data_IF_594333334636
#
_entry.id   IF_594333334636
#
_cell.length_a   1.000
_cell.length_b   1.000
_cell.length_c   1.000
_cell.angle_alpha   90.00
_cell.angle_beta   90.00
_cell.angle_gamma   90.00
#
_symmetry.space_group_name_H-M   'P 1'
#
loop_
_entity.id
_entity.type
_entity.pdbx_description
1 polymer ?
#
# COMPACT_ATOMS: atom_id res chain seq x y z
N UNK A 1 -17.27 -22.03 -32.14
CA UNK A 1 -16.56 -20.29 -32.18
C UNK A 1 -16.70 -19.36 -31.02
N UNK A 2 -18.39 -19.82 -30.92
CA UNK A 2 -18.89 -18.41 -29.53
C UNK A 2 -18.29 -18.86 -28.38
N UNK A 3 -18.12 -19.97 -28.09
CA UNK A 3 -18.15 -20.44 -26.43
C UNK A 3 -16.69 -19.81 -26.01
N UNK A 4 -15.46 -19.71 -26.90
CA UNK A 4 -14.27 -20.21 -26.84
C UNK A 4 -14.14 -18.58 -26.68
N UNK A 5 -15.36 -17.45 -27.40
CA UNK A 5 -14.74 -16.10 -27.46
C UNK A 5 -15.66 -15.48 -26.61
N UNK A 6 -16.56 -16.44 -25.14
CA UNK A 6 -16.84 -15.76 -24.02
C UNK A 6 -16.67 -16.41 -23.28
N UNK A 7 -15.47 -17.26 -23.04
CA UNK A 7 -14.30 -17.58 -22.32
C UNK A 7 -13.73 -16.64 -22.03
N UNK A 8 -12.79 -16.54 -23.00
CA UNK A 8 -12.00 -15.15 -23.20
C UNK A 8 -12.31 -14.25 -22.80
N UNK A 9 -13.32 -13.73 -23.35
CA UNK A 9 -14.13 -12.62 -22.40
C UNK A 9 -14.04 -12.28 -20.77
N UNK A 10 -14.89 -13.31 -20.22
CA UNK A 10 -15.15 -13.74 -18.92
C UNK A 10 -13.89 -13.52 -18.29
N UNK A 11 -12.60 -14.21 -18.88
CA UNK A 11 -11.19 -14.56 -18.38
C UNK A 11 -10.45 -12.94 -18.11
N UNK A 12 -10.95 -12.17 -18.99
CA UNK A 12 -10.58 -11.07 -19.43
C UNK A 12 -10.94 -10.05 -18.24
N UNK A 13 -12.45 -10.11 -17.54
CA UNK A 13 -12.47 -9.40 -16.90
C UNK A 13 -12.17 -9.20 -15.45
N UNK A 14 -11.86 -10.47 -14.88
CA UNK A 14 -11.20 -10.90 -13.88
C UNK A 14 -9.55 -9.96 -13.68
N UNK A 15 -8.73 -10.04 -14.71
CA UNK A 15 -7.43 -9.02 -14.10
C UNK A 15 -7.99 -7.66 -14.52
N UNK A 16 -9.71 -6.95 -15.03
CA UNK A 16 -9.83 -5.58 -14.73
C UNK A 16 -10.10 -5.18 -13.34
N UNK A 17 -10.31 -6.26 -12.36
CA UNK A 17 -10.40 -5.65 -11.02
C UNK A 17 -9.01 -5.55 -9.92
N UNK A 18 -8.60 -4.69 -10.25
CA UNK A 18 -7.57 -4.04 -9.41
C UNK A 18 -7.55 -4.56 -7.48
N UNK A 19 -6.42 -5.62 -7.14
CA UNK A 19 -6.72 -5.98 -5.70
C UNK A 19 -6.71 -4.74 -4.50
N UNK A 20 -6.98 -5.12 -3.72
CA UNK A 20 -7.01 -4.58 -2.56
C UNK A 20 -5.98 -3.36 -2.18
N UNK A 21 -4.73 -3.72 -2.74
CA UNK A 21 -3.79 -2.59 -2.51
C UNK A 21 -3.88 -1.15 -3.75
N UNK A 22 -4.20 -1.97 -4.91
CA UNK A 22 -4.74 -1.08 -5.93
C UNK A 22 -5.92 0.00 -5.74
N UNK A 23 -7.31 -0.57 -5.37
CA UNK A 23 -8.43 -0.42 -4.98
C UNK A 23 -8.39 0.75 -4.09
N UNK A 24 -7.81 0.47 -2.79
CA UNK A 24 -7.72 1.71 -1.26
C UNK A 24 -5.94 2.34 -1.08
N UNK A 25 -4.89 2.10 -2.10
CA UNK A 25 -3.53 2.55 -1.86
C UNK A 25 -3.73 3.47 -2.72
N UNK A 26 -3.27 2.66 -4.17
CA UNK A 26 -2.89 3.44 -5.22
C UNK A 26 -3.71 4.72 -6.11
N UNK A 27 -5.60 3.98 -5.53
CA UNK A 27 -6.74 5.15 -5.70
C UNK A 27 -6.20 6.55 -5.98
N UNK A 28 -5.74 7.03 -4.52
CA UNK A 28 -4.89 8.54 -4.54
C UNK A 28 -3.62 8.11 -4.72
N UNK A 29 -2.80 7.30 -4.74
CA UNK A 29 -1.27 7.49 -4.69
C UNK A 29 -0.87 7.51 -5.79
N UNK A 30 -2.03 7.12 -6.89
CA UNK A 30 -1.09 7.16 -8.32
C UNK A 30 -0.55 8.19 -9.11
N UNK A 31 -1.50 9.36 -8.40
CA UNK A 31 -1.62 10.73 -9.25
C UNK A 31 -1.12 11.88 -7.75
N UNK A 32 -1.17 11.61 -6.65
CA UNK A 32 -1.37 12.28 -6.01
C UNK A 32 0.16 12.03 -4.57
N UNK A 33 0.91 12.90 -4.49
CA UNK A 33 1.74 12.91 -2.74
C UNK A 33 1.59 12.09 -1.92
N UNK A 34 1.98 11.67 -0.94
CA UNK A 34 3.36 11.13 -1.04
C UNK A 34 3.11 9.78 -2.42
N UNK A 35 4.53 9.94 -2.90
CA UNK A 35 4.61 8.28 -3.60
C UNK A 35 4.84 7.16 -2.62
N UNK A 36 4.07 6.42 -2.78
CA UNK A 36 4.39 5.21 -1.90
C UNK A 36 5.31 4.35 -2.22
N UNK A 37 6.61 4.70 -3.22
CA UNK A 37 7.99 3.67 -3.13
C UNK A 37 8.84 4.61 -2.54
N UNK A 38 8.77 6.01 -2.32
CA UNK A 38 9.21 6.47 -2.09
C UNK A 38 9.14 6.38 -0.11
N UNK A 39 7.65 6.14 0.25
CA UNK A 39 7.51 5.82 1.39
C UNK A 39 7.95 4.46 2.03
N UNK A 40 8.01 3.39 1.28
CA UNK A 40 8.79 2.17 1.38
C UNK A 40 9.76 2.15 2.31
N UNK A 41 10.75 3.14 1.43
CA UNK A 41 12.54 3.55 1.70
C UNK A 41 12.30 4.29 2.75
N UNK A 42 11.72 5.18 3.14
CA UNK A 42 11.32 5.80 4.39
C UNK A 42 11.32 4.85 5.67
N UNK A 43 9.76 3.96 5.62
CA UNK A 43 9.89 2.61 6.87
C UNK A 43 10.79 1.90 6.87
N UNK A 44 11.09 1.10 5.32
CA UNK A 44 12.83 0.28 5.75
C UNK A 44 13.94 0.84 6.30
N UNK A 45 14.48 2.31 6.49
CA UNK A 45 15.68 3.19 6.71
C UNK A 45 15.60 2.55 8.24
N UNK A 46 14.15 3.06 8.76
CA UNK A 46 13.54 3.60 10.05
C UNK A 46 13.73 2.33 10.62
N UNK A 47 13.21 1.15 10.37
CA UNK A 47 13.37 -0.18 10.57
C UNK A 47 13.12 -1.08 10.66
N UNK A 48 14.07 -1.40 9.16
CA UNK A 48 15.26 -2.13 8.84
C UNK A 48 14.68 -3.64 8.79
N UNK A 49 13.33 -3.93 8.99
CA UNK A 49 12.83 -5.32 8.84
C UNK A 49 11.45 -5.31 8.20
N UNK A 50 11.15 -6.28 7.03
CA UNK A 50 10.04 -6.68 6.83
C UNK A 50 8.95 -6.83 8.05
N UNK A 51 9.17 -7.49 9.44
CA UNK A 51 8.41 -7.60 10.11
C UNK A 51 7.67 -6.52 10.94
N UNK A 52 8.85 -5.28 10.69
CA UNK A 52 8.87 -3.89 11.67
C UNK A 52 8.38 -3.04 10.50
N UNK A 53 9.10 -3.12 9.94
CA UNK A 53 7.92 -2.38 8.55
C UNK A 53 6.52 -2.82 8.31
N UNK A 54 6.37 -3.63 8.50
CA UNK A 54 4.61 -4.13 8.23
C UNK A 54 4.01 -3.81 9.65
N UNK A 55 3.95 -3.86 10.38
CA UNK A 55 3.58 -3.34 11.92
C UNK A 55 3.49 -2.13 12.13
N UNK A 56 4.60 -0.96 11.93
CA UNK A 56 4.74 0.30 12.11
C UNK A 56 3.46 0.90 11.15
N UNK A 57 3.16 0.34 9.58
CA UNK A 57 2.31 0.72 8.99
C UNK A 57 1.13 0.61 9.16
N UNK A 58 0.81 -0.90 9.78
CA UNK A 58 -0.53 -1.54 9.77
C UNK A 58 -0.92 -0.68 11.39
N UNK A 59 -0.11 -0.45 12.46
CA UNK A 59 -0.42 -0.06 13.31
C UNK A 59 -0.90 1.80 13.43
N UNK A 60 0.07 2.30 12.55
CA UNK A 60 0.17 3.80 11.83
C UNK A 60 -1.36 3.99 11.39
N UNK A 61 -1.73 3.24 10.08
CA UNK A 61 -2.78 3.64 9.33
C UNK A 61 -3.90 2.86 10.53
N UNK A 62 -4.56 2.01 11.60
CA UNK A 62 -5.39 1.73 12.45
C UNK A 62 -5.35 2.97 13.41
N UNK A 63 -4.47 3.29 13.85
CA UNK A 63 -4.46 4.34 14.62
C UNK A 63 -3.49 5.49 14.20
N UNK A 64 -3.65 6.92 13.01
CA UNK A 64 -2.73 7.48 12.77
C UNK A 64 -2.79 8.74 13.87
N UNK A 65 -0.90 8.90 14.35
CA UNK A 65 -0.69 9.61 15.74
C UNK A 65 0.69 10.45 14.72
N UNK A 66 0.48 11.55 14.38
CA UNK A 66 1.38 12.60 14.08
C UNK A 66 2.87 12.35 14.70
N UNK A 67 3.25 12.02 15.93
CA UNK A 67 4.32 11.54 16.69
C UNK A 67 5.06 10.11 15.58
N UNK A 68 4.33 9.46 15.08
CA UNK A 68 4.81 8.37 14.83
C UNK A 68 4.41 8.06 13.24
N UNK A 69 4.17 9.41 12.70
CA UNK A 69 3.85 9.15 11.39
C UNK A 69 5.84 9.25 10.96
N UNK A 70 6.46 8.91 9.42
CA UNK A 70 7.31 8.88 8.78
C UNK A 70 7.00 10.17 7.88
N UNK A 71 6.03 10.76 7.97
CA UNK A 71 5.86 12.20 7.43
C UNK A 71 6.86 13.40 8.35
N UNK A 72 7.72 14.19 7.68
CA UNK A 72 7.77 15.41 8.26
C UNK A 72 6.82 15.86 9.14
N UNK A 73 6.80 17.04 10.45
CA UNK A 73 6.18 17.87 10.97
C UNK A 73 5.54 18.93 10.19
N UNK A 74 6.56 19.70 9.11
CA UNK A 74 6.13 20.51 8.20
C UNK A 74 4.88 19.38 7.37
N UNK A 75 5.34 18.46 6.70
CA UNK A 75 4.26 17.97 5.78
C UNK A 75 2.92 17.76 6.18
N UNK A 76 3.18 17.53 7.79
CA UNK A 76 2.23 16.96 8.84
C UNK A 76 1.44 18.29 8.87
N UNK A 77 1.74 19.51 9.06
CA UNK A 77 1.42 20.77 9.39
C UNK A 77 0.59 21.72 8.05
N UNK A 78 0.68 21.09 6.59
CA UNK A 78 0.60 21.13 5.66
C UNK A 78 -0.56 20.53 5.15
N UNK A 79 -0.67 19.29 5.03
CA UNK A 79 -1.53 18.01 4.78
C UNK A 79 -2.37 17.45 5.80
N UNK A 80 -2.18 17.84 6.72
CA UNK A 80 -2.97 17.43 7.86
C UNK A 80 -2.14 15.97 8.44
N UNK A 81 -3.03 14.71 9.30
CA UNK A 81 -2.46 13.65 9.79
C UNK A 81 -3.42 12.58 8.88
N UNK A 82 -2.59 11.17 8.11
CA UNK A 82 -3.74 10.27 7.41
C UNK A 82 -4.85 9.95 8.41
N UNK A 83 -6.34 10.03 7.72
CA UNK A 83 -7.42 9.34 7.98
C UNK A 83 -7.37 7.77 8.76
N UNK A 84 -7.72 7.55 9.69
CA UNK A 84 -7.92 6.13 9.94
C UNK A 84 -8.34 5.23 8.81
N UNK A 85 -7.61 4.00 8.93
CA UNK A 85 -8.34 3.09 7.84
C UNK A 85 -9.61 2.75 8.17
N UNK A 86 -9.74 2.43 6.98
CA UNK A 86 -11.93 1.67 7.14
C UNK A 86 -11.82 0.14 6.90
N UNK A 87 -10.38 -0.34 6.92
CA UNK A 87 -10.46 -1.64 6.01
C UNK A 87 -10.40 -2.42 7.31
N UNK A 88 -11.09 -4.09 7.35
CA UNK A 88 -10.81 -4.81 8.16
C UNK A 88 -9.23 -5.24 8.82
N UNK A 89 -8.74 -6.03 9.63
CA UNK A 89 -7.65 -6.11 9.69
C UNK A 89 -6.97 -7.08 8.68
N UNK A 90 -7.42 -8.01 8.28
CA UNK A 90 -7.47 -9.34 7.57
C UNK A 90 -7.34 -8.20 6.00
N UNK A 91 -7.79 -7.48 5.52
CA UNK A 91 -7.65 -6.65 4.69
C UNK A 91 -6.29 -5.59 4.63
N UNK A 92 -5.98 -4.74 5.48
CA UNK A 92 -5.50 -4.12 5.73
C UNK A 92 -4.15 -5.15 5.90
N UNK A 93 -3.92 -5.62 6.36
CA UNK A 93 -2.74 -6.79 6.26
C UNK A 93 -2.69 -7.09 4.87
N UNK A 94 -3.17 -7.81 4.04
CA UNK A 94 -3.03 -7.97 2.95
C UNK A 94 -2.68 -7.05 1.50
N UNK A 95 -3.23 -5.75 2.42
CA UNK A 95 -2.84 -4.77 1.05
C UNK A 95 -1.64 -4.44 1.56
N UNK A 96 -0.92 -4.25 2.85
CA UNK A 96 0.52 -4.23 3.34
C UNK A 96 1.32 -5.58 3.00
N UNK A 97 1.03 -6.46 2.94
CA UNK A 97 1.74 -7.44 2.16
C UNK A 97 1.91 -7.34 0.58
N UNK A 98 1.20 -7.07 0.13
CA UNK A 98 1.08 -6.93 -1.41
C UNK A 98 1.99 -5.57 -1.68
N UNK A 99 1.50 -4.52 -1.08
CA UNK A 99 2.79 -3.19 -0.45
C UNK A 99 4.45 -3.64 -0.24
N UNK A 100 4.81 -4.36 0.61
CA UNK A 100 5.80 -5.21 0.33
C UNK A 100 6.35 -5.56 -0.36
N UNK A 101 5.56 -6.94 -0.75
CA UNK A 101 6.26 -7.33 -2.46
C UNK A 101 6.43 -6.51 -3.78
N UNK A 102 5.60 -5.27 -3.21
CA UNK A 102 5.71 -4.69 -5.21
C UNK A 102 7.02 -3.82 -4.91
N UNK A 103 7.37 -3.73 -3.65
CA UNK A 103 8.91 -2.40 -3.30
C UNK A 103 10.05 -3.04 -2.64
N UNK A 104 10.13 -4.52 -2.40
CA UNK A 104 10.83 -5.16 -1.81
C UNK A 104 12.01 -5.26 -2.46
N UNK A 105 12.98 -4.86 -2.16
CA UNK A 105 14.53 -5.01 -3.09
C UNK A 105 15.54 -6.01 -3.33
N UNK A 106 15.09 -6.52 -1.54
CA UNK A 106 15.42 -7.95 -0.95
C UNK A 106 15.36 -8.98 -1.81
N UNK A 107 16.12 -10.09 -2.91
CA UNK A 107 16.48 -10.63 -3.14
C UNK A 107 16.40 -10.28 -4.65
N UNK A 108 16.56 -8.74 -5.52
CA UNK A 108 15.87 -8.49 -6.61
C UNK A 108 17.92 -8.08 -7.10
N UNK A 109 18.12 -7.86 -5.95
CA UNK A 109 19.90 -7.55 -6.72
C UNK A 109 20.41 -8.64 -6.51
N UNK A 110 21.35 -8.73 -7.98
CA UNK A 110 22.38 -10.04 -7.91
C UNK A 110 23.36 -9.41 -7.98
#
# INVERSE_FOLDING_TARGET
MVIKNIVALMLFFIFAYGNIYEKNCMSCHKTYAPDLKKLFFDYLLRHSSEKRVKRAIIEYLKNPDPQKSIMSKEYLKRYGVKEKSKLLDKDLKKAIDIYWDRYKVIGRIK
#
